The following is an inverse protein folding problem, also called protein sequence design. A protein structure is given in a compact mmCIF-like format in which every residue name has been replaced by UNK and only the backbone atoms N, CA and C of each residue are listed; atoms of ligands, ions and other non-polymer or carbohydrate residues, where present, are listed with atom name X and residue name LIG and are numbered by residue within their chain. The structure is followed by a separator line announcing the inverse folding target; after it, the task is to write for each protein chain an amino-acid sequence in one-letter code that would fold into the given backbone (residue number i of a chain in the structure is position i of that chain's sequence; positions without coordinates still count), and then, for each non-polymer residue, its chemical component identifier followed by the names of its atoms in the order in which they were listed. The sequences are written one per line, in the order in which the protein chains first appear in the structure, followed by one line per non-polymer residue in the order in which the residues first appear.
data_IF_702936115014
#
_entry.id   IF_702936115014
#
_cell.length_a   1.000
_cell.length_b   1.000
_cell.length_c   1.000
_cell.angle_alpha   90.00
_cell.angle_beta   90.00
_cell.angle_gamma   90.00
#
_symmetry.space_group_name_H-M   'P 1'
#
loop_
_entity.id
_entity.type
_entity.pdbx_description
1 polymer ?
#
# COMPACT_ATOMS: atom_id res chain seq x y z
N UNK A 1 -13.78 26.79 3.93
CA UNK A 1 -12.72 25.81 4.07
C UNK A 1 -12.77 24.92 3.04
N UNK A 2 -12.08 25.29 2.09
CA UNK A 2 -11.34 24.02 0.75
C UNK A 2 -10.67 23.27 2.22
N UNK A 3 -11.07 22.10 1.79
CA UNK A 3 -9.70 20.69 2.80
C UNK A 3 -8.64 20.72 1.87
N UNK A 4 -7.37 20.98 2.43
CA UNK A 4 -6.39 21.12 1.50
C UNK A 4 -5.71 19.77 1.42
N UNK A 5 -6.14 18.80 0.23
CA UNK A 5 -5.55 17.91 0.30
C UNK A 5 -4.00 17.25 -0.33
N UNK A 6 -3.10 18.57 0.41
CA UNK A 6 -1.61 18.87 -0.17
C UNK A 6 -0.76 18.09 1.00
N UNK A 7 -1.25 17.90 1.76
CA UNK A 7 -0.59 17.32 3.50
C UNK A 7 -0.87 15.73 3.37
N UNK A 8 -0.90 14.77 2.17
CA UNK A 8 -0.62 13.62 2.22
C UNK A 8 0.61 13.46 1.66
N UNK A 9 1.49 13.80 2.76
CA UNK A 9 3.13 13.41 2.27
C UNK A 9 3.53 12.49 2.09
N UNK A 10 3.91 11.58 1.52
CA UNK A 10 4.77 10.71 0.60
C UNK A 10 5.84 9.92 1.45
N UNK A 11 5.18 9.28 2.69
CA UNK A 11 5.90 8.33 3.99
C UNK A 11 5.49 7.40 2.86
N UNK A 12 6.47 6.97 1.76
CA UNK A 12 6.55 5.83 0.91
C UNK A 12 7.67 4.86 1.94
N UNK A 13 7.41 4.33 2.91
CA UNK A 13 8.31 3.95 3.93
C UNK A 13 9.42 3.17 3.09
N UNK A 14 11.08 3.98 3.21
CA UNK A 14 11.97 2.90 2.60
C UNK A 14 12.03 1.79 3.29
N UNK A 15 11.64 0.71 2.69
CA UNK A 15 12.50 -0.60 3.15
C UNK A 15 14.10 -0.60 2.69
N UNK A 16 14.39 0.05 3.88
CA UNK A 16 15.97 -0.18 3.83
C UNK A 16 16.58 -1.16 3.96
N UNK A 17 16.31 -2.50 3.72
CA UNK A 17 16.86 -3.62 4.10
C UNK A 17 17.76 -3.89 3.32
N UNK A 18 18.73 -3.45 4.56
CA UNK A 18 20.58 -4.32 4.03
C UNK A 18 20.32 -5.58 3.30
N UNK A 19 20.92 -5.38 2.55
CA UNK A 19 21.25 -6.39 1.50
C UNK A 19 22.00 -8.09 2.17
N UNK A 20 22.57 -7.93 3.08
CA UNK A 20 22.87 -8.81 3.57
C UNK A 20 21.93 -9.87 4.91
N UNK A 21 20.83 -9.17 5.28
CA UNK A 21 19.61 -10.02 5.55
C UNK A 21 18.92 -10.48 4.98
N UNK A 22 19.26 -10.97 2.94
CA UNK A 22 18.31 -12.11 2.11
C UNK A 22 19.19 -13.14 1.99
N UNK A 23 20.34 -13.55 2.76
CA UNK A 23 20.85 -14.35 2.64
C UNK A 23 19.86 -15.52 3.06
N UNK A 24 19.21 -16.39 2.82
CA UNK A 24 18.29 -17.58 2.97
C UNK A 24 19.58 -18.41 3.45
N UNK A 25 19.03 -19.93 4.71
CA UNK A 25 20.12 -20.71 5.18
C UNK A 25 20.89 -21.25 4.46
N UNK A 26 20.53 -21.58 3.59
CA UNK A 26 21.20 -22.71 2.14
C UNK A 26 22.38 -21.27 1.58
N UNK A 27 22.08 -19.86 1.17
CA UNK A 27 22.89 -19.06 0.82
C UNK A 27 24.25 -18.86 2.23
N UNK A 28 23.87 -19.19 3.34
CA UNK A 28 24.91 -18.70 4.08
C UNK A 28 26.06 -19.95 4.19
N UNK A 29 25.17 -21.19 4.19
CA UNK A 29 26.25 -22.82 3.75
C UNK A 29 27.20 -22.80 2.66
N UNK A 30 26.54 -22.29 1.53
CA UNK A 30 27.29 -22.07 0.14
C UNK A 30 28.25 -21.02 0.27
N UNK A 31 28.12 -19.86 0.96
CA UNK A 31 29.35 -18.72 1.15
C UNK A 31 30.25 -19.32 2.66
N UNK A 32 29.80 -20.09 3.46
CA UNK A 32 30.62 -21.03 4.02
C UNK A 32 31.74 -21.84 3.49
N UNK A 33 31.55 -22.66 2.71
CA UNK A 33 31.80 -23.50 1.69
C UNK A 33 32.82 -22.94 0.87
N UNK A 34 32.34 -21.64 0.16
CA UNK A 34 33.08 -20.70 -0.45
C UNK A 34 34.77 -19.73 0.40
N UNK A 35 34.40 -19.71 1.74
CA UNK A 35 35.15 -18.88 2.59
C UNK A 35 36.27 -20.05 2.99
N UNK A 36 35.51 -21.13 3.31
CA UNK A 36 36.71 -22.65 4.15
C UNK A 36 37.34 -22.55 2.45
N UNK A 37 37.20 -23.07 0.94
CA UNK A 37 37.85 -23.26 -0.03
C UNK A 37 38.97 -22.01 -0.14
N UNK A 38 38.81 -20.42 -0.19
CA UNK A 38 39.30 -19.83 -0.60
C UNK A 38 40.60 -19.52 1.09
N UNK A 39 40.46 -19.78 1.87
CA UNK A 39 40.86 -19.22 3.12
C UNK A 39 41.57 -20.67 3.45
N UNK A 40 41.66 -21.78 3.01
CA UNK A 40 42.83 -23.08 2.55
C UNK A 40 44.03 -22.97 2.70
N UNK A 41 45.12 -23.17 3.64
CA UNK A 41 46.56 -23.24 3.58
C UNK A 41 46.59 -24.45 2.28
N UNK A 42 47.90 -23.73 1.89
CA UNK A 42 48.75 -24.79 0.39
C UNK A 42 49.38 -25.81 1.38
N UNK A 43 49.78 -27.14 1.16
CA UNK A 43 50.75 -27.77 1.54
C UNK A 43 52.04 -27.59 1.33
N UNK A 44 52.99 -27.78 2.23
CA UNK A 44 54.29 -27.27 2.25
C UNK A 44 54.96 -28.25 0.62
N UNK A 45 55.89 -27.42 0.31
CA UNK A 45 56.05 -27.49 -1.42
C UNK A 45 54.83 -27.57 -1.96
N UNK A 46 53.88 -27.28 -2.19
CA UNK A 46 52.83 -27.64 -3.02
C UNK A 46 51.61 -26.51 -3.59
N UNK A 47 51.15 -26.12 -4.86
CA UNK A 47 50.12 -25.62 -4.88
C UNK A 47 49.26 -25.71 -4.74
N UNK A 48 48.72 -27.18 -3.82
CA UNK A 48 47.32 -27.75 -3.50
C UNK A 48 46.97 -27.12 -1.85
N UNK A 49 45.66 -26.67 -1.84
CA UNK A 49 45.79 -26.48 -0.20
C UNK A 49 44.92 -27.56 0.29
N UNK A 50 45.02 -27.48 1.56
CA UNK A 50 44.89 -28.95 2.15
C UNK A 50 43.21 -28.70 2.61
N UNK A 51 42.28 -29.53 2.46
CA UNK A 51 40.84 -28.98 2.38
C UNK A 51 40.29 -30.42 3.22
N UNK A 52 39.30 -30.33 4.02
CA UNK A 52 38.74 -31.16 4.34
C UNK A 52 37.38 -31.67 3.22
N UNK A 53 37.44 -32.59 2.28
CA UNK A 53 36.33 -32.81 1.59
C UNK A 53 35.34 -33.15 2.25
N UNK A 54 35.02 -33.94 2.56
CA UNK A 54 33.88 -34.53 3.73
C UNK A 54 32.82 -33.46 4.18
N UNK A 55 33.85 -32.77 5.21
CA UNK A 55 32.78 -31.19 5.38
C UNK A 55 32.47 -30.77 4.36
N UNK A 56 33.15 -30.29 3.09
CA UNK A 56 32.52 -29.46 2.58
C UNK A 56 31.38 -30.03 1.56
N UNK A 57 31.87 -31.57 1.62
CA UNK A 57 30.50 -31.64 1.03
C UNK A 57 28.96 -32.01 1.90
N UNK A 58 29.59 -31.86 2.46
CA UNK A 58 28.29 -31.98 3.85
C UNK A 58 27.45 -30.64 3.87
N UNK A 59 28.58 -29.52 3.71
CA UNK A 59 27.87 -28.10 3.74
C UNK A 59 26.81 -27.92 2.62
N UNK A 60 28.34 -28.60 1.28
CA UNK A 60 27.40 -28.39 0.05
C UNK A 60 26.14 -29.13 0.24
N UNK A 61 25.95 -30.34 0.46
CA UNK A 61 24.40 -31.12 0.67
C UNK A 61 23.29 -30.50 1.55
N UNK A 62 23.63 -30.05 2.60
CA UNK A 62 23.03 -29.37 3.61
C UNK A 62 22.49 -28.14 2.87
N UNK A 63 23.28 -27.17 2.11
CA UNK A 63 22.26 -26.41 0.79
C UNK A 63 21.59 -26.86 0.03
N UNK A 64 21.93 -27.53 -0.75
CA UNK A 64 21.09 -28.55 -1.99
C UNK A 64 19.89 -28.80 -1.50
N UNK A 65 19.44 -29.21 0.04
CA UNK A 65 18.92 -30.15 0.84
C UNK A 65 17.69 -28.69 1.21
N UNK A 66 18.32 -27.74 1.06
CA UNK A 66 17.56 -26.28 2.12
C UNK A 66 17.08 -25.41 0.96
N UNK A 67 17.73 -25.44 -0.24
CA UNK A 67 18.08 -24.20 -1.53
C UNK A 67 16.00 -24.38 -2.05
N UNK A 68 15.64 -25.68 -2.20
CA UNK A 68 14.74 -25.76 -3.48
C UNK A 68 13.18 -25.36 -2.46
N UNK A 69 12.99 -25.67 -1.05
CA UNK A 69 12.76 -25.03 0.03
C UNK A 69 12.01 -23.71 0.09
N UNK A 70 13.43 -23.00 -0.14
CA UNK A 70 13.61 -21.42 0.39
C UNK A 70 13.21 -20.72 -1.09
N UNK A 71 13.53 -21.54 -1.81
CA UNK A 71 12.95 -20.58 -3.03
C UNK A 71 11.88 -20.89 -3.63
N UNK A 72 11.05 -22.16 -2.76
CA UNK A 72 9.61 -22.23 -3.33
C UNK A 72 8.97 -21.21 -2.38
N UNK A 73 9.57 -21.00 -1.04
CA UNK A 73 8.87 -19.90 0.00
C UNK A 73 8.89 -18.58 -0.79
N UNK A 74 9.97 -18.18 -1.08
CA UNK A 74 10.53 -16.72 -1.90
C UNK A 74 9.28 -16.77 -3.06
N UNK A 75 9.18 -17.32 -4.09
CA UNK A 75 8.32 -17.95 -4.93
C UNK A 75 6.66 -17.35 -4.41
N UNK A 76 6.47 -18.16 -3.65
CA UNK A 76 4.69 -18.03 -3.12
C UNK A 76 4.89 -16.86 -2.11
N UNK A 77 5.93 -16.24 -1.36
CA UNK A 77 5.82 -14.96 -0.69
C UNK A 77 5.39 -14.06 -2.19
N UNK A 78 6.64 -13.51 -3.02
CA UNK A 78 6.71 -13.14 -4.60
C UNK A 78 4.81 -13.21 -5.00
N UNK A 79 4.08 -14.18 -5.28
CA UNK A 79 2.90 -14.46 -5.39
C UNK A 79 1.85 -14.07 -4.97
N UNK A 80 1.92 -14.38 -3.17
CA UNK A 80 1.30 -13.73 -2.45
C UNK A 80 0.89 -12.41 -2.03
N UNK A 81 2.07 -11.42 -2.28
CA UNK A 81 2.62 -9.88 -2.12
C UNK A 81 1.63 -9.39 -3.58
N UNK A 82 1.96 -9.95 -4.76
CA UNK A 82 1.02 -9.63 -6.04
C UNK A 82 -0.71 -10.01 -5.80
N UNK A 83 -0.82 -10.89 -4.75
CA UNK A 83 -2.40 -11.07 -4.81
C UNK A 83 -3.00 -9.91 -3.64
N UNK A 84 -2.14 -9.88 -2.89
CA UNK A 84 -1.98 -8.58 -1.85
C UNK A 84 -2.31 -7.26 -2.65
N UNK A 85 -1.37 -6.79 -3.20
CA UNK A 85 -1.69 -5.77 -4.09
C UNK A 85 -2.38 -5.59 -4.45
N UNK A 86 -3.00 -6.40 -5.55
CA UNK A 86 -4.05 -6.32 -6.48
C UNK A 86 -5.43 -6.50 -5.84
N UNK A 87 -5.52 -7.18 -4.68
CA UNK A 87 -6.51 -6.95 -3.76
C UNK A 87 -6.63 -5.27 -3.22
N UNK A 88 -5.46 -4.81 -2.54
CA UNK A 88 -5.29 -3.49 -1.73
C UNK A 88 -6.03 -2.60 -2.88
N UNK A 89 -5.36 -2.77 -4.28
CA UNK A 89 -5.91 -1.49 -5.23
C UNK A 89 -7.44 -1.54 -5.30
N UNK A 90 -7.98 -2.80 -5.64
CA UNK A 90 -9.31 -2.82 -5.59
C UNK A 90 -10.49 -2.64 -4.66
N UNK A 91 -10.15 -2.59 -3.70
CA UNK A 91 -10.66 -2.05 -2.39
C UNK A 91 -10.42 -0.54 -2.63
N UNK A 92 -9.29 -0.24 -2.70
CA UNK A 92 -9.08 0.93 -2.64
C UNK A 92 -9.98 1.89 -3.94
N UNK A 93 -10.05 1.28 -4.89
CA UNK A 93 -11.30 1.89 -6.21
C UNK A 93 -12.42 1.44 -5.66
N UNK A 94 -13.04 0.67 -5.06
CA UNK A 94 -14.45 0.59 -4.51
C UNK A 94 -15.05 1.42 -3.35
N UNK A 95 -13.60 2.06 -2.64
CA UNK A 95 -13.75 3.00 -1.87
C UNK A 95 -14.10 4.38 -2.92
N UNK A 96 -12.98 4.80 -3.45
CA UNK A 96 -12.87 5.85 -4.14
C UNK A 96 -14.76 5.90 -4.96
N UNK A 97 -15.17 4.61 -5.88
CA UNK A 97 -15.95 5.28 -6.26
C UNK A 97 -17.25 5.36 -5.39
N UNK A 98 -17.65 4.56 -4.49
CA UNK A 98 -18.63 4.85 -3.16
C UNK A 98 -18.63 6.10 -2.58
N UNK A 99 -17.13 7.21 -2.78
CA UNK A 99 -17.47 8.02 -2.18
C UNK A 99 -17.72 8.84 -3.08
N UNK A 100 -17.32 8.79 -3.79
CA UNK A 100 -17.74 10.00 -5.41
C UNK A 100 -19.31 9.84 -5.33
N UNK A 101 -20.21 8.62 -5.51
CA UNK A 101 -21.73 8.19 -5.19
C UNK A 101 -21.75 9.27 -4.00
N UNK A 102 -21.26 8.77 -3.11
CA UNK A 102 -21.95 9.86 -1.67
C UNK A 102 -21.88 11.14 -2.11
N UNK A 103 -20.46 11.66 -2.57
CA UNK A 103 -20.53 12.91 -2.84
C UNK A 103 -21.40 13.76 -3.71
N UNK A 104 -21.93 13.05 -4.89
CA UNK A 104 -23.07 12.93 -5.77
C UNK A 104 -23.99 13.45 -5.04
N UNK A 105 -24.71 12.28 -4.32
CA UNK A 105 -26.67 12.79 -3.79
C UNK A 105 -26.18 13.47 -2.42
N UNK A 106 -24.94 14.14 -2.16
CA UNK A 106 -24.80 15.23 -1.23
C UNK A 106 -25.06 16.93 -1.77
N UNK A 107 -24.34 16.59 -3.26
CA UNK A 107 -24.93 17.80 -3.64
C UNK A 107 -26.18 17.75 -4.26
N UNK A 108 -26.61 16.47 -4.75
CA UNK A 108 -28.21 16.75 -5.25
C UNK A 108 -29.17 16.95 -3.77
N UNK A 109 -28.82 16.57 -2.27
CA UNK A 109 -29.39 16.97 -1.21
C UNK A 109 -29.31 18.67 -1.02
N UNK A 110 -27.65 19.43 -1.35
CA UNK A 110 -27.88 20.68 -1.19
C UNK A 110 -28.59 21.60 -1.80
N UNK A 111 -28.85 21.30 -3.29
CA UNK A 111 -29.37 21.56 -4.55
C UNK A 111 -30.79 21.57 -4.08
N UNK A 112 -31.31 20.43 -3.86
CA UNK A 112 -33.34 20.69 -3.56
C UNK A 112 -32.97 21.85 -2.03
N UNK A 113 -32.51 21.76 -1.34
CA UNK A 113 -32.62 22.25 -0.17
C UNK A 113 -32.17 23.98 -0.20
N UNK A 114 -31.28 24.61 -1.11
CA UNK A 114 -31.17 25.93 -1.75
C UNK A 114 -32.33 26.11 -2.33
N UNK A 115 -33.29 25.01 -3.27
CA UNK A 115 -34.02 25.91 -4.27
C UNK A 115 -35.37 25.83 -3.21
N UNK A 116 -35.28 24.79 -2.47
CA UNK A 116 -36.52 24.76 -1.36
C UNK A 116 -36.90 26.25 -0.06
N UNK A 117 -35.71 27.16 0.29
CA UNK A 117 -35.28 27.54 1.02
C UNK A 117 -35.08 29.63 -0.64
N UNK A 118 -35.06 29.43 -1.60
CA UNK A 118 -35.02 30.61 -2.32
C UNK A 118 -36.92 30.63 -2.48
N UNK A 119 -37.62 28.76 -2.80
CA UNK A 119 -39.19 29.37 -2.75
C UNK A 119 -39.80 29.90 -1.59
N UNK A 120 -39.07 29.00 0.03
CA UNK A 120 -39.85 29.94 0.76
C UNK A 120 -39.85 31.48 0.77
N UNK A 121 -38.19 32.10 0.73
CA UNK A 121 -38.44 33.05 0.79
C UNK A 121 -39.35 34.15 0.05
N UNK A 122 -39.19 33.93 -1.95
CA UNK A 122 -40.40 34.15 -2.62
C UNK A 122 -41.90 34.31 -1.82
N UNK A 123 -42.09 32.81 -0.98
CA UNK A 123 -43.70 33.29 -0.67
C UNK A 123 -43.85 34.23 0.43
N UNK A 124 -43.26 34.11 1.27
CA UNK A 124 -42.86 35.12 2.35
C UNK A 124 -42.72 36.51 2.24
N UNK A 125 -41.91 37.19 0.72
CA UNK A 125 -42.00 38.31 0.35
C UNK A 125 -43.46 38.65 -0.26
N UNK A 126 -44.18 37.26 -0.53
CA UNK A 126 -45.37 37.56 -1.83
C UNK A 126 -46.84 37.78 -0.77
N UNK A 127 -46.49 37.11 0.35
CA UNK A 127 -47.25 37.18 1.59
C UNK A 127 -47.14 38.53 2.22
N UNK A 128 -46.14 39.20 2.58
CA UNK A 128 -46.22 40.52 3.43
C UNK A 128 -46.29 41.36 2.29
N UNK A 129 -46.10 41.33 0.91
CA UNK A 129 -46.69 42.44 -0.30
C UNK A 129 -48.05 41.89 -0.14
N UNK A 130 -48.83 41.32 -0.19
CA UNK A 130 -50.35 41.08 0.10
C UNK A 130 -50.99 41.67 1.32
N UNK A 131 -50.20 41.40 2.61
CA UNK A 131 -50.75 41.66 3.53
C UNK A 131 -50.95 43.64 3.78
N UNK A 132 -49.23 44.27 3.46
CA UNK A 132 -49.15 45.55 2.87
C UNK A 132 -50.58 45.82 2.26
N UNK A 133 -51.01 45.29 1.06
CA UNK A 133 -51.97 45.66 -0.46
C UNK A 133 -53.35 45.82 0.70
N UNK A 134 -54.04 44.82 1.62
CA UNK A 134 -54.90 44.46 1.88
C UNK A 134 -55.16 45.52 3.59
N UNK A 135 -53.84 45.65 3.93
CA UNK A 135 -54.15 46.95 5.29
C UNK A 135 -54.05 48.47 4.38
N UNK A 136 -53.77 48.90 3.92
CA UNK A 136 -53.53 49.91 2.58
C UNK A 136 -55.09 49.97 1.90
N UNK A 137 -55.62 48.96 1.43
CA UNK A 137 -57.26 48.97 1.46
C UNK A 137 -58.26 49.28 2.26
N UNK A 138 -57.73 48.84 3.58
CA UNK A 138 -58.78 49.11 4.89
C UNK A 138 -58.65 50.33 5.25
N UNK A 139 -57.18 51.10 4.88
CA UNK A 139 -57.50 52.59 5.21
C UNK A 139 -57.82 53.26 4.55
N UNK A 140 -57.94 53.68 3.71
CA UNK A 140 -59.02 54.14 2.33
C UNK A 140 -60.22 54.16 2.42
#
# INVERSE_FOLDING_TARGET
MKPNFEDFDEDTGSYDRTEDDQIGGSGQLLRNAIDIIATAPNMPLSATPKINRDEIIDILEGALQSLPDELRQARWMMKERDEFIARTRREADEIIDAAKVQAERFVQRAEVVRAAELRARQIAEATDEDARRVKNEMED
#
